data_IF_818776749036
#
_entry.id   IF_818776749036
#
_cell.length_a   1.000
_cell.length_b   1.000
_cell.length_c   1.000
_cell.angle_alpha   90.00
_cell.angle_beta   90.00
_cell.angle_gamma   90.00
#
_symmetry.space_group_name_H-M   'P 1'
#
loop_
_entity.id
_entity.type
_entity.pdbx_description
1 polymer ?
#
# COMPACT_ATOMS: atom_id res chain seq x y z
N UNK A 1 -18.39 6.62 16.74
CA UNK A 1 -17.25 8.54 17.33
C UNK A 1 -17.33 8.46 18.70
N UNK A 2 -18.56 7.86 19.76
CA UNK A 2 -17.77 8.03 21.53
C UNK A 2 -16.95 7.45 22.18
N UNK A 3 -16.93 6.53 20.95
CA UNK A 3 -16.40 4.65 22.05
C UNK A 3 -14.75 5.16 21.30
N UNK A 4 -14.71 5.45 20.00
CA UNK A 4 -13.21 5.83 19.15
C UNK A 4 -12.40 7.35 20.46
N UNK A 5 -13.09 7.94 20.89
CA UNK A 5 -12.78 9.23 21.40
C UNK A 5 -12.10 8.51 23.00
N UNK A 6 -12.53 8.13 23.63
CA UNK A 6 -12.41 7.31 25.07
C UNK A 6 -11.17 6.45 25.05
N UNK A 7 -11.12 5.80 24.03
CA UNK A 7 -10.03 4.63 23.66
C UNK A 7 -8.84 5.48 23.56
N UNK A 8 -8.76 6.27 23.09
CA UNK A 8 -7.72 7.76 22.60
C UNK A 8 -7.17 8.19 23.63
N UNK A 9 -7.99 8.51 24.90
CA UNK A 9 -7.60 9.42 25.85
C UNK A 9 -7.13 8.23 26.72
N UNK A 10 -7.27 6.98 27.36
CA UNK A 10 -6.95 6.02 27.97
C UNK A 10 -5.82 6.15 27.50
N UNK A 11 -5.34 5.16 26.05
CA UNK A 11 -4.03 4.76 25.28
C UNK A 11 -2.81 6.56 25.79
N UNK A 12 -3.24 7.49 25.60
CA UNK A 12 -2.52 8.72 25.99
C UNK A 12 -2.17 8.65 27.77
N UNK A 13 -2.83 8.87 28.43
CA UNK A 13 -2.37 8.87 29.63
C UNK A 13 -1.69 7.68 30.20
N UNK A 14 -1.99 6.47 29.39
CA UNK A 14 -0.97 5.50 29.82
C UNK A 14 0.41 5.56 29.81
N UNK A 15 0.49 6.23 27.99
CA UNK A 15 1.65 6.39 27.47
C UNK A 15 2.47 7.47 28.00
N UNK A 16 1.90 8.62 28.16
CA UNK A 16 2.13 9.99 29.22
C UNK A 16 2.80 9.54 30.60
N UNK A 17 2.28 8.74 31.18
CA UNK A 17 2.41 7.85 32.47
C UNK A 17 3.26 7.58 32.53
N UNK A 18 3.62 6.27 31.43
CA UNK A 18 4.84 5.57 31.37
C UNK A 18 6.32 6.36 30.66
N UNK A 19 5.94 7.20 29.78
CA UNK A 19 7.10 7.97 29.19
C UNK A 19 7.87 8.81 30.97
N UNK A 20 7.02 9.31 31.61
CA UNK A 20 7.43 9.87 32.90
C UNK A 20 8.06 9.02 33.82
N UNK A 21 7.91 7.63 33.51
CA UNK A 21 8.38 6.95 34.74
C UNK A 21 9.59 5.89 34.34
N UNK A 22 10.31 6.18 32.99
CA UNK A 22 11.70 5.34 32.38
C UNK A 22 12.46 6.65 33.35
N UNK A 23 13.29 5.87 34.19
CA UNK A 23 14.75 6.31 34.54
C UNK A 23 15.87 6.67 33.35
N UNK A 24 16.34 7.67 33.95
CA UNK A 24 17.64 8.03 33.18
C UNK A 24 18.67 7.27 32.82
N UNK A 25 18.90 6.10 31.77
CA UNK A 25 19.90 5.62 31.99
C UNK A 25 20.17 5.10 30.68
N UNK A 26 19.40 4.86 29.70
CA UNK A 26 19.79 4.97 27.97
C UNK A 26 19.01 5.72 27.20
N UNK A 27 19.34 6.99 27.25
CA UNK A 27 19.48 7.77 25.53
C UNK A 27 20.07 7.53 24.60
N UNK A 28 20.15 6.78 23.76
CA UNK A 28 20.25 6.80 22.27
C UNK A 28 19.63 7.88 21.47
N UNK A 29 20.12 8.54 20.51
CA UNK A 29 19.99 9.56 20.38
C UNK A 29 19.08 9.64 18.92
N UNK A 30 18.06 10.98 18.78
CA UNK A 30 17.66 11.22 17.56
C UNK A 30 15.94 11.60 17.70
N UNK A 31 15.82 12.30 18.31
CA UNK A 31 14.12 12.77 17.72
C UNK A 31 13.79 13.09 16.38
N UNK A 32 14.97 13.13 15.63
CA UNK A 32 14.48 13.41 13.64
C UNK A 32 14.07 12.01 12.93
N UNK A 33 14.52 10.83 13.74
CA UNK A 33 14.15 9.39 13.19
C UNK A 33 12.61 9.17 13.77
N UNK A 34 12.17 9.44 14.92
CA UNK A 34 11.20 9.06 15.54
C UNK A 34 10.13 10.46 15.22
N UNK A 35 10.01 11.61 14.40
CA UNK A 35 9.07 12.16 13.26
C UNK A 35 9.33 11.37 12.14
N UNK A 36 9.82 10.77 11.42
CA UNK A 36 9.77 10.83 9.99
C UNK A 36 9.07 8.60 10.89
N UNK A 37 9.20 8.15 11.45
CA UNK A 37 8.73 7.04 11.68
C UNK A 37 7.28 7.44 12.45
N UNK A 38 7.07 8.84 12.79
CA UNK A 38 5.49 8.90 13.08
C UNK A 38 5.09 8.99 11.34
N UNK A 39 5.13 10.04 10.46
CA UNK A 39 5.12 10.20 8.83
C UNK A 39 4.46 8.76 8.76
N UNK A 40 5.56 8.15 8.50
CA UNK A 40 5.21 6.88 7.68
C UNK A 40 3.88 5.69 8.79
N UNK A 41 4.08 5.98 10.28
CA UNK A 41 2.58 5.48 10.73
C UNK A 41 1.46 6.33 10.45
N UNK A 42 1.34 7.50 9.69
CA UNK A 42 0.26 7.56 9.31
C UNK A 42 -0.25 6.68 8.05
N UNK A 43 0.78 6.72 6.86
CA UNK A 43 0.33 6.53 5.66
C UNK A 43 0.09 5.02 6.12
N UNK A 44 0.98 4.19 7.16
CA UNK A 44 0.15 2.50 7.38
C UNK A 44 -1.28 2.74 7.85
N UNK A 45 -1.67 3.68 8.59
CA UNK A 45 -3.07 3.72 9.46
C UNK A 45 -3.85 4.63 8.39
N UNK A 46 -3.28 5.08 7.20
CA UNK A 46 -4.31 5.29 6.31
C UNK A 46 -5.05 3.99 5.48
N UNK A 47 -3.76 3.24 5.01
CA UNK A 47 -3.95 1.88 4.51
C UNK A 47 -4.29 1.09 4.92
N UNK A 48 -4.08 0.91 6.52
CA UNK A 48 -4.86 0.19 7.76
C UNK A 48 -6.34 0.31 7.88
N UNK A 49 -6.80 1.54 8.06
CA UNK A 49 -8.10 1.92 8.20
C UNK A 49 -8.79 1.68 6.74
N UNK A 50 -8.56 2.85 5.74
CA UNK A 50 -9.32 2.98 4.53
C UNK A 50 -9.45 1.86 4.10
N UNK A 51 -8.02 1.12 3.68
CA UNK A 51 -8.40 -0.08 2.64
C UNK A 51 -8.74 -1.33 3.45
N UNK A 52 -8.66 -1.59 4.21
CA UNK A 52 -8.57 -3.05 5.08
C UNK A 52 -10.14 -2.85 5.23
N UNK A 53 -10.66 -1.85 5.92
CA UNK A 53 -12.32 -1.80 6.53
C UNK A 53 -13.34 -2.05 5.09
N UNK A 54 -12.67 -1.10 3.77
CA UNK A 54 -13.45 -1.13 2.42
C UNK A 54 -13.61 -2.82 2.00
N UNK A 55 -12.28 -3.45 2.16
CA UNK A 55 -12.17 -4.40 1.60
C UNK A 55 -12.79 -5.70 2.44
N UNK A 56 -12.51 -5.79 4.11
CA UNK A 56 -13.34 -6.37 5.09
C UNK A 56 -14.96 -6.23 4.36
N UNK A 57 -15.65 -5.01 3.94
CA UNK A 57 -17.11 -4.69 3.68
C UNK A 57 -17.08 -5.38 2.83
N UNK A 58 -16.28 -5.77 1.25
CA UNK A 58 -16.23 -6.44 0.22
C UNK A 58 -16.18 -7.74 0.13
N UNK A 59 -15.77 -8.32 0.94
CA UNK A 59 -15.59 -9.73 1.17
C UNK A 59 -17.09 -10.57 1.58
N UNK A 60 -18.05 -10.33 2.26
CA UNK A 60 -19.12 -10.58 2.20
C UNK A 60 -20.09 -10.62 0.69
N UNK A 61 -19.73 -9.66 0.13
CA UNK A 61 -20.65 -9.07 -1.18
C UNK A 61 -19.89 -10.02 -2.13
N UNK A 62 -18.41 -9.98 -1.98
CA UNK A 62 -18.23 -10.74 -3.35
C UNK A 62 -18.53 -12.45 -3.09
N UNK A 63 -18.63 -13.10 -2.05
CA UNK A 63 -19.35 -14.20 -1.62
C UNK A 63 -21.09 -14.04 -2.01
N UNK A 64 -21.79 -13.31 -1.87
CA UNK A 64 -22.97 -12.92 -2.25
C UNK A 64 -23.24 -12.92 -3.95
N UNK A 65 -22.42 -11.63 -4.49
CA UNK A 65 -22.23 -12.10 -5.35
C UNK A 65 -21.76 -13.24 -6.48
N UNK A 66 -21.29 -14.03 -5.89
CA UNK A 66 -20.39 -15.33 -6.63
C UNK A 66 -21.46 -16.61 -6.80
N UNK A 67 -22.32 -16.83 -5.61
CA UNK A 67 -23.66 -17.33 -5.55
C UNK A 67 -24.39 -16.79 -6.45
N UNK A 68 -24.60 -15.62 -6.52
CA UNK A 68 -26.15 -15.32 -7.52
C UNK A 68 -25.46 -15.60 -8.79
N UNK A 69 -23.83 -14.98 -9.60
CA UNK A 69 -23.90 -15.24 -10.36
C UNK A 69 -23.79 -16.94 -10.90
N UNK A 70 -23.25 -17.66 -10.12
CA UNK A 70 -23.16 -18.93 -10.16
C UNK A 70 -24.64 -19.64 -10.81
N UNK A 71 -25.96 -19.20 -10.28
CA UNK A 71 -27.25 -19.48 -10.27
C UNK A 71 -27.75 -18.47 -11.71
N UNK A 72 -27.26 -17.50 -11.76
CA UNK A 72 -27.71 -16.44 -13.13
C UNK A 72 -26.66 -16.54 -14.46
N UNK A 73 -25.90 -16.31 -13.98
CA UNK A 73 -24.65 -15.93 -14.89
C UNK A 73 -23.87 -16.83 -15.97
N UNK A 74 -24.52 -18.41 -15.90
CA UNK A 74 -23.83 -19.19 -17.13
C UNK A 74 -22.18 -19.43 -17.44
N UNK A 75 -22.24 -18.30 -18.43
CA UNK A 75 -20.92 -18.16 -19.34
C UNK A 75 -20.20 -16.94 -18.56
N UNK A 76 -20.80 -16.29 -18.11
CA UNK A 76 -20.23 -14.86 -17.44
C UNK A 76 -19.55 -15.29 -16.44
N UNK A 77 -20.18 -15.83 -15.37
CA UNK A 77 -19.12 -16.62 -14.19
C UNK A 77 -18.12 -17.09 -14.12
N UNK A 78 -17.79 -17.75 -15.77
CA UNK A 78 -16.44 -17.92 -16.35
C UNK A 78 -15.32 -17.37 -16.21
N UNK A 79 -15.63 -16.16 -16.94
CA UNK A 79 -15.77 -15.03 -17.18
C UNK A 79 -14.83 -14.72 -16.18
N UNK A 80 -15.49 -14.34 -14.84
CA UNK A 80 -15.71 -13.99 -13.57
C UNK A 80 -14.09 -14.49 -13.38
N UNK A 81 -14.41 -15.44 -12.75
CA UNK A 81 -13.70 -16.42 -12.29
C UNK A 81 -12.44 -16.48 -12.63
N UNK A 82 -12.26 -16.57 -14.04
CA UNK A 82 -10.70 -16.57 -14.61
C UNK A 82 -9.83 -15.34 -14.39
N UNK A 83 -10.69 -14.49 -14.52
CA UNK A 83 -10.28 -12.39 -14.67
C UNK A 83 -9.33 -12.58 -13.00
N UNK A 84 -10.28 -12.81 -12.49
CA UNK A 84 -9.81 -12.48 -10.66
C UNK A 84 -8.32 -13.38 -10.37
N UNK A 85 -7.84 -14.54 -10.92
CA UNK A 85 -6.64 -15.25 -10.45
C UNK A 85 -5.74 -14.12 -11.58
N UNK A 86 -6.25 -14.52 -12.96
CA UNK A 86 -5.43 -13.51 -13.69
C UNK A 86 -4.95 -11.99 -13.39
N UNK A 87 -5.68 -11.46 -12.05
CA UNK A 87 -5.33 -10.33 -11.96
C UNK A 87 -4.68 -10.32 -10.41
N UNK A 88 -5.23 -11.40 -9.75
CA UNK A 88 -4.63 -11.40 -8.47
C UNK A 88 -3.03 -12.06 -8.10
N UNK A 89 -2.34 -13.01 -9.49
CA UNK A 89 -1.42 -13.75 -10.30
C UNK A 89 -0.27 -12.79 -9.51
N UNK A 90 0.11 -11.82 -10.71
CA UNK A 90 1.25 -10.75 -10.50
C UNK A 90 1.14 -9.67 -9.94
N UNK A 91 -0.37 -9.48 -9.02
CA UNK A 91 0.02 -8.67 -7.22
C UNK A 91 0.63 -9.26 -6.68
N UNK A 92 0.30 -11.03 -6.18
CA UNK A 92 0.71 -11.71 -5.27
C UNK A 92 2.40 -12.02 -5.09
N UNK A 93 2.41 -12.29 -6.38
CA UNK A 93 4.14 -12.59 -6.86
C UNK A 93 5.25 -11.35 -6.57
N UNK A 94 4.30 -10.06 -7.20
CA UNK A 94 5.38 -9.12 -6.93
C UNK A 94 5.32 -8.34 -5.78
N UNK A 95 4.29 -8.68 -4.61
CA UNK A 95 4.05 -8.67 -3.25
C UNK A 95 5.37 -8.73 -2.68
N UNK A 96 6.17 -10.17 -2.71
CA UNK A 96 7.45 -10.45 -1.95
C UNK A 96 8.60 -9.22 -2.38
N UNK A 97 8.81 -9.11 -3.47
CA UNK A 97 9.73 -7.74 -3.89
C UNK A 97 9.36 -6.77 -3.45
N UNK A 98 8.37 -6.14 -3.46
CA UNK A 98 7.78 -4.45 -3.00
C UNK A 98 7.89 -4.65 -2.12
N UNK A 99 7.81 -5.30 -0.96
CA UNK A 99 8.11 -5.42 0.30
C UNK A 99 9.54 -5.66 0.68
N UNK A 100 10.31 -6.55 0.37
CA UNK A 100 11.80 -6.41 0.34
C UNK A 100 12.21 -5.11 -0.19
N UNK A 101 11.63 -4.53 -0.72
CA UNK A 101 12.24 -3.29 -1.52
C UNK A 101 12.20 -1.98 -0.92
N UNK A 102 10.88 -2.17 0.09
CA UNK A 102 9.73 -1.11 1.34
C UNK A 102 11.29 -1.24 2.09
N UNK A 103 11.55 -2.58 2.68
CA UNK A 103 12.37 -2.75 3.74
C UNK A 103 14.05 -2.20 3.51
N UNK A 104 14.22 -2.26 2.26
CA UNK A 104 15.68 -1.83 2.00
C UNK A 104 15.81 -0.39 1.79
N UNK A 105 14.52 0.28 1.17
CA UNK A 105 13.95 1.98 1.24
C UNK A 105 14.21 2.23 2.78
N UNK A 106 13.51 2.16 3.65
CA UNK A 106 13.50 2.07 5.20
C UNK A 106 14.82 2.24 6.09
N UNK A 107 15.42 1.02 5.12
CA UNK A 107 16.98 1.13 6.13
C UNK A 107 17.92 2.10 5.52
N UNK A 108 17.94 2.32 4.35
CA UNK A 108 18.61 3.52 3.70
C UNK A 108 18.03 4.92 4.43
N UNK A 109 16.73 5.29 4.24
CA UNK A 109 16.49 6.39 4.98
C UNK A 109 16.55 6.57 6.77
N UNK A 110 16.55 5.18 7.44
CA UNK A 110 17.29 5.33 8.58
C UNK A 110 18.68 5.73 8.61
N UNK A 111 19.62 5.15 7.54
CA UNK A 111 21.53 5.29 8.16
C UNK A 111 20.83 6.72 7.22
N UNK A 112 20.68 7.26 6.70
CA UNK A 112 20.90 8.77 5.98
C UNK A 112 20.21 10.15 7.76
N UNK A 113 19.03 9.47 7.83
CA UNK A 113 19.09 10.36 8.94
C UNK A 113 19.90 10.20 10.10
N UNK A 114 20.72 8.99 10.29
CA UNK A 114 21.51 9.17 11.11
C UNK A 114 22.76 9.48 10.92
N UNK A 115 23.56 9.65 9.57
CA UNK A 115 24.05 10.39 9.24
C UNK A 115 24.42 11.94 9.50
N UNK A 116 23.11 12.86 8.99
CA UNK A 116 22.75 14.12 9.23
C UNK A 116 22.60 14.41 10.40
N UNK A 117 21.96 13.49 11.64
CA UNK A 117 22.16 13.65 13.10
C UNK A 117 23.95 14.17 13.62
N UNK A 118 24.46 12.84 12.57
CA UNK A 118 25.84 12.76 13.37
C UNK A 118 26.70 14.23 12.01
N UNK A 119 26.44 14.25 11.71
CA UNK A 119 26.83 15.72 10.41
C UNK A 119 26.80 17.19 11.32
N UNK A 120 25.23 17.11 12.05
CA UNK A 120 24.58 18.50 12.71
C UNK A 120 25.54 18.45 13.85
N UNK A 121 25.74 16.98 14.74
CA UNK A 121 26.26 17.13 16.02
C UNK A 121 27.97 17.34 15.90
N UNK A 122 28.75 16.98 14.73
CA UNK A 122 29.81 16.97 14.59
C UNK A 122 30.80 18.00 13.59
N UNK A 123 29.99 19.00 13.17
CA UNK A 123 29.71 19.93 12.76
C UNK A 123 31.10 21.10 12.37
N UNK A 124 31.19 21.44 13.50
CA UNK A 124 32.70 21.83 13.93
C UNK A 124 33.60 21.32 13.62
N UNK A 125 33.39 20.19 14.43
CA UNK A 125 34.73 19.01 13.61
C UNK A 125 35.10 18.69 12.29
N UNK A 126 34.26 18.91 11.44
CA UNK A 126 33.89 19.18 10.29
C UNK A 126 34.65 19.77 9.27
N UNK A 127 34.34 21.12 9.86
CA UNK A 127 34.97 22.29 9.21
C UNK A 127 36.17 22.91 9.80
N UNK A 128 36.63 21.91 10.99
CA UNK A 128 37.71 22.10 11.65
C UNK A 128 38.98 20.92 10.96
N UNK A 129 38.62 19.97 10.23
CA UNK A 129 39.17 18.88 9.30
C UNK A 129 38.91 19.35 7.91
N UNK A 130 38.09 20.22 7.35
CA UNK A 130 37.96 20.74 6.09
C UNK A 130 37.27 19.73 5.36
N UNK A 131 36.40 18.55 6.13
CA UNK A 131 35.80 17.27 5.81
C UNK A 131 34.65 17.70 4.55
N UNK A 132 34.19 18.80 4.52
CA UNK A 132 32.65 18.93 4.09
C UNK A 132 32.45 18.03 2.49
N UNK A 133 33.54 18.99 1.81
CA UNK A 133 33.49 17.84 0.23
C UNK A 133 33.30 16.20 0.33
N UNK A 134 34.23 15.56 1.65
CA UNK A 134 33.63 13.72 1.95
C UNK A 134 32.32 14.08 2.25
N UNK A 135 31.70 14.44 2.98
CA UNK A 135 30.38 14.62 3.60
C UNK A 135 29.12 14.63 2.62
N UNK A 136 30.21 15.39 1.89
CA UNK A 136 29.30 15.96 0.74
C UNK A 136 28.95 15.35 -0.47
N UNK A 137 29.75 14.45 -0.93
CA UNK A 137 30.20 12.97 -1.65
C UNK A 137 29.31 11.71 -0.96
N UNK A 138 29.32 11.28 0.28
CA UNK A 138 28.77 10.82 1.09
C UNK A 138 27.00 10.64 1.08
N UNK A 139 26.67 12.43 1.36
CA UNK A 139 25.75 12.28 0.98
C UNK A 139 24.87 12.29 -0.07
N UNK A 140 25.41 12.76 -1.41
CA UNK A 140 25.18 12.11 -2.65
C UNK A 140 25.17 11.14 -3.13
N UNK A 141 25.57 9.90 -2.55
CA UNK A 141 25.72 8.74 -2.90
C UNK A 141 24.71 8.21 -2.64
N UNK A 142 24.44 8.59 -1.09
CA UNK A 142 23.21 7.86 -0.67
C UNK A 142 21.90 8.71 -0.74
N UNK A 143 21.84 9.53 -1.91
CA UNK A 143 20.69 9.94 -1.95
C UNK A 143 20.11 9.35 -3.48
N UNK A 144 21.09 9.43 -4.56
CA UNK A 144 21.11 8.05 -5.80
C UNK A 144 20.65 6.92 -5.21
N UNK A 145 21.44 5.93 -4.21
CA UNK A 145 21.05 5.11 -4.18
C UNK A 145 19.75 4.65 -3.27
N UNK A 146 18.64 5.81 -2.73
CA UNK A 146 17.19 5.71 -2.43
C UNK A 146 16.57 6.53 -3.52
N UNK A 147 17.30 7.21 -4.70
CA UNK A 147 16.17 7.56 -6.11
C UNK A 147 15.90 6.10 -6.27
N UNK A 148 17.17 5.43 -7.01
CA UNK A 148 17.41 4.11 -7.76
C UNK A 148 16.46 2.92 -7.14
N UNK A 149 16.20 3.07 -5.39
CA UNK A 149 15.29 2.34 -4.66
C UNK A 149 13.75 2.12 -5.42
N UNK A 150 13.34 3.39 -5.30
CA UNK A 150 12.03 4.63 -5.21
C UNK A 150 11.72 4.07 -6.59
N UNK A 151 12.80 4.54 -7.41
CA UNK A 151 12.61 4.22 -9.05
C UNK A 151 12.24 2.74 -9.38
N UNK A 152 13.12 2.14 -8.91
CA UNK A 152 12.52 0.41 -8.65
C UNK A 152 10.64 -0.02 -8.39
N UNK A 153 10.63 0.72 -6.97
CA UNK A 153 9.53 0.35 -6.19
C UNK A 153 8.06 1.33 -7.47
N UNK A 154 8.61 2.32 -7.74
CA UNK A 154 7.41 2.82 -8.69
C UNK A 154 7.62 2.39 -10.32
N UNK A 155 8.48 1.61 -10.45
CA UNK A 155 8.67 0.72 -12.17
C UNK A 155 7.64 -0.44 -11.90
N UNK A 156 7.93 -1.23 -10.67
CA UNK A 156 6.89 -2.56 -10.31
C UNK A 156 5.46 -1.98 -10.17
N UNK A 157 5.18 -0.89 -9.14
CA UNK A 157 4.02 -0.59 -8.96
C UNK A 157 2.97 0.30 -10.44
N UNK A 158 4.09 0.87 -10.86
CA UNK A 158 3.37 1.01 -12.69
C UNK A 158 3.55 -0.42 -13.56
N UNK A 159 4.06 -0.81 -13.22
CA UNK A 159 3.86 -2.55 -14.31
C UNK A 159 2.48 -3.09 -13.79
N UNK A 160 2.44 -3.05 -12.63
CA UNK A 160 0.80 -3.91 -11.80
C UNK A 160 0.02 -3.01 -12.55
N UNK A 161 0.28 -2.03 -11.99
CA UNK A 161 -0.80 -0.95 -12.25
C UNK A 161 -1.44 -0.93 -14.21
N UNK A 162 -0.55 -0.70 -14.83
CA UNK A 162 -0.95 -1.01 -16.25
C UNK A 162 -0.85 -2.51 -16.60
N UNK A 163 -1.03 -3.54 -16.23
CA UNK A 163 -1.32 -5.08 -15.98
C UNK A 163 -2.92 -4.80 -15.91
N UNK A 164 -2.80 -4.33 -14.48
CA UNK A 164 -4.35 -4.39 -14.13
C UNK A 164 -5.53 -4.04 -15.30
N UNK A 165 -5.21 -2.00 -15.40
CA UNK A 165 -5.89 -1.70 -16.72
C UNK A 165 -6.08 -2.07 -17.98
N UNK A 166 -4.85 -2.89 -18.46
CA UNK A 166 -5.12 -3.92 -19.53
C UNK A 166 -6.00 -5.07 -19.34
N UNK A 167 -6.03 -5.85 -18.16
CA UNK A 167 -6.67 -7.10 -18.07
C UNK A 167 -8.53 -6.46 -17.45
N UNK A 168 -8.73 -5.10 -16.96
CA UNK A 168 -9.87 -4.27 -17.00
C UNK A 168 -10.31 -4.16 -18.34
N UNK A 169 -9.57 -3.33 -18.95
CA UNK A 169 -10.16 -3.58 -20.92
C UNK A 169 -10.67 -4.31 -21.33
N UNK A 170 -9.93 -5.71 -21.29
CA UNK A 170 -10.32 -6.95 -21.84
C UNK A 170 -11.48 -7.25 -21.66
N UNK A 171 -11.42 -7.32 -19.78
CA UNK A 171 -12.66 -8.27 -19.10
C UNK A 171 -13.77 -7.20 -19.87
N UNK A 172 -13.65 -5.94 -19.80
CA UNK A 172 -14.61 -5.36 -20.27
C UNK A 172 -14.84 -6.20 -21.52
N UNK A 173 -14.56 -5.80 -22.56
CA UNK A 173 -14.57 -6.42 -23.66
C UNK A 173 -15.13 -7.51 -23.94
N UNK A 174 -14.95 -8.71 -23.09
CA UNK A 174 -15.17 -9.46 -23.08
C UNK A 174 -16.72 -9.51 -22.35
N UNK A 175 -16.82 -8.92 -21.45
CA UNK A 175 -18.05 -9.30 -20.83
C UNK A 175 -19.35 -8.24 -21.81
N UNK A 176 -18.97 -7.73 -22.35
CA UNK A 176 -20.17 -6.67 -23.39
C UNK A 176 -20.69 -7.95 -23.79
N UNK A 177 -19.30 -8.76 -25.09
CA UNK A 177 -19.60 -9.58 -25.95
C UNK A 177 -20.56 -10.21 -25.52
N UNK A 178 -19.87 -11.85 -24.82
CA UNK A 178 -20.54 -12.42 -23.91
C UNK A 178 -22.00 -11.90 -23.42
N UNK A 179 -22.05 -10.97 -22.69
CA UNK A 179 -23.68 -10.20 -22.05
C UNK A 179 -24.39 -10.16 -22.91
N UNK A 180 -24.34 -9.73 -24.12
CA UNK A 180 -24.53 -9.42 -24.73
C UNK A 180 -25.46 -10.73 -25.71
N UNK A 181 -24.61 -11.46 -25.94
CA UNK A 181 -25.27 -12.57 -26.51
C UNK A 181 -26.32 -13.47 -25.48
N UNK A 182 -25.88 -13.49 -24.09
CA UNK A 182 -26.30 -13.90 -23.30
C UNK A 182 -28.14 -13.74 -22.70
N UNK A 183 -28.09 -12.31 -22.92
CA UNK A 183 -29.22 -11.26 -23.09
C UNK A 183 -30.68 -11.67 -24.35
N UNK A 184 -29.60 -11.37 -25.49
CA UNK A 184 -29.76 -12.07 -26.77
C UNK A 184 -30.70 -13.77 -26.55
N UNK A 185 -30.20 -14.40 -26.30
CA UNK A 185 -30.76 -15.82 -26.02
C UNK A 185 -31.51 -15.89 -25.03
N UNK A 186 -31.69 -15.12 -24.06
CA UNK A 186 -32.95 -14.59 -22.90
C UNK A 186 -32.33 -15.04 -21.57
N UNK A 187 -30.94 -15.92 -21.63
CA UNK A 187 -30.43 -16.80 -20.47
C UNK A 187 -30.58 -15.57 -19.32
N UNK A 188 -30.31 -14.80 -19.84
CA UNK A 188 -29.96 -13.59 -18.94
C UNK A 188 -30.83 -11.98 -18.73
N UNK A 189 -31.43 -11.09 -17.78
CA UNK A 189 -31.66 -10.12 -18.23
C UNK A 189 -30.77 -8.82 -18.08
N UNK A 190 -31.36 -7.70 -18.64
CA UNK A 190 -30.24 -6.60 -18.82
C UNK A 190 -29.71 -6.00 -17.76
N UNK A 191 -30.69 -5.74 -16.63
CA UNK A 191 -30.61 -5.61 -15.03
C UNK A 191 -28.96 -6.63 -14.37
N UNK A 192 -29.46 -7.78 -14.87
CA UNK A 192 -28.35 -8.71 -14.05
C UNK A 192 -26.91 -8.13 -14.93
N UNK A 193 -27.24 -8.17 -16.43
CA UNK A 193 -26.06 -7.33 -16.88
C UNK A 193 -25.46 -6.31 -16.68
N UNK A 194 -26.08 -5.27 -16.53
CA UNK A 194 -25.96 -3.99 -15.61
C UNK A 194 -25.35 -4.53 -14.02
N UNK A 195 -25.98 -4.67 -12.96
CA UNK A 195 -25.55 -5.34 -11.75
C UNK A 195 -23.69 -5.80 -11.94
N UNK A 196 -23.53 -6.63 -12.64
CA UNK A 196 -22.63 -7.12 -12.86
C UNK A 196 -21.68 -6.49 -13.31
N UNK A 197 -21.94 -5.35 -14.05
CA UNK A 197 -20.64 -4.33 -14.68
C UNK A 197 -20.27 -3.35 -12.95
N UNK A 198 -21.57 -2.75 -12.58
CA UNK A 198 -21.25 -2.43 -11.17
C UNK A 198 -20.50 -3.18 -10.14
N UNK A 199 -20.91 -4.55 -10.07
CA UNK A 199 -19.84 -5.08 -9.22
C UNK A 199 -18.53 -5.23 -9.52
N UNK A 200 -18.30 -5.46 -11.19
CA UNK A 200 -17.04 -5.68 -11.50
C UNK A 200 -16.18 -4.14 -11.06
N UNK A 201 -16.90 -3.65 -11.57
CA UNK A 201 -16.11 -2.10 -11.65
C UNK A 201 -15.76 -1.79 -9.88
N UNK A 202 -16.93 -1.83 -8.94
CA UNK A 202 -15.95 -2.09 -7.42
C UNK A 202 -15.34 -2.68 -6.89
N UNK A 203 -14.94 -3.84 -7.65
CA UNK A 203 -14.05 -5.03 -7.20
C UNK A 203 -12.89 -4.69 -7.59
N UNK A 204 -12.41 -3.24 -8.55
CA UNK A 204 -11.21 -3.40 -9.35
C UNK A 204 -10.89 -1.69 -9.45
#
# INVERSE_FOLDING_TARGET
DIIGKRADLRVSDRVFGHALRIRNKDRSKSTGSFISQIRELEGVRELVTSTTITAMADFPFFFLFLIIFAIIGGKLFWVMLLVVPLMLLPGILAQKKLAQLAQEGMRESSIRNAILVEAVQGIEDIKLLRAESRFQNQWNHMNEVSADIGMRQRKIVGTLMAWTQKIQGLTYALVVLVGCFAVMDGEMTTGALVAFFIFFFRLF
#
